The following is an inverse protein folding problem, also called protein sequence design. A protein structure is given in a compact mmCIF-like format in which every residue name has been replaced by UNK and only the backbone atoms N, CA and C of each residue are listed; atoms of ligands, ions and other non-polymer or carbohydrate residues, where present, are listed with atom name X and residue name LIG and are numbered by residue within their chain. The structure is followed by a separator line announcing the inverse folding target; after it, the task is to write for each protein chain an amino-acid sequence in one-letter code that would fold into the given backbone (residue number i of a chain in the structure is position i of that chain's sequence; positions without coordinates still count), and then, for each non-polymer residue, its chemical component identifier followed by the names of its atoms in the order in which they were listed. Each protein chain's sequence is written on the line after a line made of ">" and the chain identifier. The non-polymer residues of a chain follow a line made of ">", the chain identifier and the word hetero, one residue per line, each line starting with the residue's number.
data_IF_109970021265
#
_entry.id   IF_109970021265
#
_cell.length_a   1.000
_cell.length_b   1.000
_cell.length_c   1.000
_cell.angle_alpha   90.00
_cell.angle_beta   90.00
_cell.angle_gamma   90.00
#
_symmetry.space_group_name_H-M   'P 1'
#
loop_
_entity.id
_entity.type
_entity.pdbx_description
1 polymer ?
#
# COMPACT_ATOMS: atom_id res chain seq x y z
N UNK A 1 -23.83 -10.69 16.63
CA UNK A 1 -22.79 -11.10 16.20
C UNK A 1 -22.95 -11.13 14.65
N UNK A 2 -22.56 -10.01 13.70
CA UNK A 2 -22.07 -10.09 12.30
C UNK A 2 -21.87 -10.98 11.36
N UNK A 3 -22.54 -11.54 10.37
CA UNK A 3 -22.40 -11.84 9.22
C UNK A 3 -21.16 -11.34 8.26
N UNK A 4 -20.18 -12.20 7.85
CA UNK A 4 -19.03 -11.44 6.59
C UNK A 4 -19.33 -10.74 5.75
N UNK A 5 -20.74 -10.86 5.39
CA UNK A 5 -21.13 -9.72 4.67
C UNK A 5 -21.76 -8.39 4.93
N UNK A 6 -22.20 -8.71 6.17
CA UNK A 6 -22.40 -7.18 7.11
C UNK A 6 -21.55 -6.21 7.70
N UNK A 7 -19.71 -7.33 7.86
CA UNK A 7 -19.31 -6.46 8.46
C UNK A 7 -18.35 -5.90 7.07
N UNK A 8 -18.30 -6.56 6.35
CA UNK A 8 -17.98 -5.92 4.34
C UNK A 8 -18.86 -4.66 4.43
N UNK A 9 -19.94 -4.79 4.62
CA UNK A 9 -20.96 -3.80 3.84
C UNK A 9 -20.47 -2.41 5.43
N UNK A 10 -20.67 -2.34 6.08
CA UNK A 10 -19.94 -1.46 7.29
C UNK A 10 -18.19 -1.10 7.43
N UNK A 11 -17.84 -1.10 6.29
CA UNK A 11 -16.02 -1.53 5.93
C UNK A 11 -15.60 -2.00 6.82
N UNK A 12 -15.45 -2.71 7.94
CA UNK A 12 -14.94 -3.79 8.95
C UNK A 12 -14.07 -4.35 8.62
N UNK A 13 -14.46 -4.97 7.54
CA UNK A 13 -13.43 -5.96 6.60
C UNK A 13 -13.54 -5.27 5.13
N UNK A 14 -12.31 -5.33 4.48
CA UNK A 14 -11.88 -4.83 2.96
C UNK A 14 -12.39 -5.54 2.13
N UNK A 15 -12.20 -7.25 2.17
CA UNK A 15 -12.62 -8.37 1.16
C UNK A 15 -13.09 -9.10 2.15
N UNK A 16 -13.67 -10.33 1.01
CA UNK A 16 -14.63 -11.31 1.54
C UNK A 16 -13.52 -12.41 0.49
N UNK A 17 -13.48 -13.74 1.01
CA UNK A 17 -12.88 -14.85 0.24
C UNK A 17 -14.23 -15.00 -0.85
N UNK A 18 -13.97 -15.97 -1.87
CA UNK A 18 -14.79 -16.83 -2.59
C UNK A 18 -15.41 -17.76 -1.95
N UNK A 19 -16.48 -18.06 -2.10
CA UNK A 19 -17.09 -19.79 -2.02
C UNK A 19 -15.99 -20.51 -2.18
N UNK A 20 -15.55 -21.46 -1.15
CA UNK A 20 -14.46 -22.43 -1.50
C UNK A 20 -13.72 -22.06 -0.84
N UNK A 21 -12.90 -20.95 -1.17
CA UNK A 21 -11.60 -20.45 -0.41
C UNK A 21 -11.33 -19.93 0.76
N UNK A 22 -10.63 -20.26 1.08
CA UNK A 22 -9.92 -19.66 2.77
C UNK A 22 -9.69 -18.35 2.50
N UNK A 23 -10.30 -17.78 4.40
CA UNK A 23 -9.11 -16.11 4.07
C UNK A 23 -8.00 -15.91 3.73
N UNK A 24 -7.09 -17.30 4.14
CA UNK A 24 -5.79 -17.10 4.19
C UNK A 24 -5.56 -17.24 2.81
N UNK A 25 -6.47 -18.04 1.61
CA UNK A 25 -6.23 -17.53 -0.07
C UNK A 25 -6.26 -16.57 -0.32
N UNK A 26 -7.17 -15.77 -0.21
CA UNK A 26 -7.67 -14.44 -0.53
C UNK A 26 -6.66 -13.53 0.15
N UNK A 27 -5.83 -13.62 1.09
CA UNK A 27 -4.71 -12.64 1.63
C UNK A 27 -3.67 -12.97 0.93
N UNK A 28 -3.13 -13.98 0.29
CA UNK A 28 -2.31 -14.80 -0.37
C UNK A 28 -2.08 -13.71 -1.43
N UNK A 29 -3.53 -13.35 -2.54
CA UNK A 29 -3.30 -12.92 -3.61
C UNK A 29 -2.60 -11.44 -3.42
N UNK A 30 -3.56 -11.01 -1.97
CA UNK A 30 -3.92 -9.45 -1.80
C UNK A 30 -2.18 -9.00 -1.88
N UNK A 31 -1.73 -10.32 -0.68
CA UNK A 31 0.00 -9.67 -0.53
C UNK A 31 0.79 -9.82 -1.80
N UNK A 32 0.78 -10.72 -2.77
CA UNK A 32 1.44 -10.63 -4.09
C UNK A 32 1.22 -9.45 -5.08
N UNK A 33 -0.35 -8.70 -4.62
CA UNK A 33 -0.10 -7.42 -5.30
C UNK A 33 0.91 -6.26 -4.85
N UNK A 34 0.62 -6.55 -3.16
CA UNK A 34 1.56 -5.20 -2.57
C UNK A 34 2.72 -5.88 -2.80
N UNK A 35 3.50 -6.75 -2.38
CA UNK A 35 4.93 -6.89 -2.98
C UNK A 35 5.40 -6.56 -4.44
N UNK A 36 4.34 -6.13 -5.23
CA UNK A 36 4.80 -5.62 -6.37
C UNK A 36 5.06 -3.93 -6.27
N UNK A 37 5.02 -3.31 -4.92
CA UNK A 37 5.42 -1.99 -4.96
C UNK A 37 6.56 -1.91 -4.25
N UNK A 38 7.32 -0.89 -4.61
CA UNK A 38 8.59 -0.34 -4.07
C UNK A 38 8.44 -0.35 -1.71
N UNK A 39 9.35 -1.24 -1.58
CA UNK A 39 9.54 -1.48 -0.40
C UNK A 39 9.81 -0.40 0.99
N UNK A 40 10.28 0.60 0.07
CA UNK A 40 10.27 2.15 0.85
C UNK A 40 9.23 2.48 0.55
N UNK A 41 8.70 3.18 -0.54
CA UNK A 41 7.42 3.89 -1.01
C UNK A 41 6.02 3.34 -0.04
N UNK A 42 6.15 1.80 0.24
CA UNK A 42 5.07 1.41 1.45
C UNK A 42 5.54 1.11 2.68
N UNK A 43 6.68 1.89 3.08
CA UNK A 43 6.82 1.83 4.32
C UNK A 43 6.78 3.76 4.83
N UNK A 44 7.18 4.35 3.81
CA UNK A 44 6.90 5.63 3.39
C UNK A 44 5.22 6.41 3.43
N UNK A 45 4.21 5.52 2.50
CA UNK A 45 3.11 5.56 2.74
C UNK A 45 2.14 5.22 3.64
N UNK A 46 2.78 3.45 4.33
CA UNK A 46 2.00 3.68 6.17
C UNK A 46 2.29 4.76 6.90
N UNK A 47 3.84 4.96 6.71
CA UNK A 47 3.64 6.32 8.20
C UNK A 47 2.69 7.54 7.79
N UNK A 48 2.77 8.05 7.17
CA UNK A 48 2.03 9.18 5.65
C UNK A 48 0.43 9.22 6.49
N UNK A 49 0.21 7.63 6.14
CA UNK A 49 -1.37 7.46 6.54
C UNK A 49 -1.43 7.38 8.13
N UNK A 50 -0.84 6.46 8.76
CA UNK A 50 -1.01 6.45 9.76
C UNK A 50 -0.65 7.84 11.31
N UNK A 51 0.08 8.22 10.53
CA UNK A 51 0.65 9.53 10.99
C UNK A 51 -0.62 11.08 10.48
N UNK A 52 -1.36 10.88 9.29
CA UNK A 52 -1.84 11.97 8.84
C UNK A 52 -3.41 11.85 9.40
N UNK A 53 -3.75 10.36 9.41
CA UNK A 53 -5.10 10.20 10.35
C UNK A 53 -5.31 10.93 11.77
N UNK A 54 -4.15 11.12 12.31
CA UNK A 54 -4.20 11.91 13.74
C UNK A 54 -3.86 13.82 13.48
N UNK A 55 -3.79 14.32 12.71
CA UNK A 55 -3.77 15.42 12.00
C UNK A 55 -4.71 16.02 11.42
N UNK A 56 -4.66 17.33 11.37
CA UNK A 56 -5.57 18.37 10.79
C UNK A 56 -5.34 17.74 8.79
N UNK A 57 -5.66 18.53 8.05
CA UNK A 57 -5.45 18.24 6.76
C UNK A 57 -4.11 18.59 6.23
N UNK A 58 -3.68 20.18 6.71
CA UNK A 58 -2.67 20.72 6.60
C UNK A 58 -1.45 20.32 6.94
N UNK A 59 -1.73 20.05 8.15
CA UNK A 59 -0.28 19.24 8.91
C UNK A 59 -0.65 17.52 8.27
N UNK A 60 -1.27 17.13 7.94
CA UNK A 60 -1.20 15.60 7.31
C UNK A 60 -0.71 16.02 6.68
N UNK A 61 -0.68 17.12 4.81
CA UNK A 61 -0.25 17.26 4.16
C UNK A 61 1.35 17.80 4.32
N UNK A 62 1.83 18.25 5.01
CA UNK A 62 3.15 18.31 5.04
C UNK A 62 3.89 17.22 5.85
N UNK A 63 2.92 16.43 6.56
CA UNK A 63 3.67 15.27 7.05
C UNK A 63 3.56 14.02 5.97
N UNK A 64 2.86 14.17 5.00
CA UNK A 64 2.85 13.34 3.38
C UNK A 64 4.54 13.72 2.72
N UNK A 65 4.56 15.66 2.82
CA UNK A 65 5.48 15.35 1.82
C UNK A 65 6.92 15.30 2.51
N UNK A 66 6.69 14.98 4.09
CA UNK A 66 8.05 15.06 4.65
C UNK A 66 8.23 13.52 4.14
N UNK A 67 7.45 12.70 4.55
CA UNK A 67 7.41 10.97 3.84
C UNK A 67 7.64 10.60 3.30
N UNK A 68 7.50 11.44 1.56
CA UNK A 68 7.93 12.00 0.13
C UNK A 68 9.57 12.08 0.14
N UNK A 69 9.91 13.21 0.87
CA UNK A 69 11.38 13.42 0.62
C UNK A 69 11.91 12.16 0.95
N UNK A 70 11.32 11.06 1.80
CA UNK A 70 12.81 10.26 2.27
C UNK A 70 13.22 9.47 1.14
N UNK A 71 11.41 9.10 -0.01
CA UNK A 71 12.13 8.02 -1.12
C UNK A 71 12.56 8.33 -2.67
N UNK A 72 12.34 10.76 -2.61
CA UNK A 72 12.86 10.88 -3.56
C UNK A 72 14.16 10.76 -4.18
N UNK A 73 15.24 9.92 -3.39
CA UNK A 73 16.37 9.60 -3.52
C UNK A 73 16.88 8.43 -3.63
N UNK A 74 15.94 7.32 -3.42
CA UNK A 74 16.04 5.99 -3.84
C UNK A 74 16.48 5.37 -5.47
N UNK A 75 16.80 4.76 -5.08
CA UNK A 75 16.79 3.83 -6.33
C UNK A 75 15.67 3.18 -6.92
N UNK A 76 15.09 2.90 -6.19
CA UNK A 76 13.50 1.91 -5.99
C UNK A 76 12.58 3.22 -7.18
N UNK A 77 12.73 4.27 -6.44
CA UNK A 77 11.96 5.59 -8.00
C UNK A 77 12.78 5.54 -9.79
N UNK A 78 13.90 5.32 -9.55
CA UNK A 78 14.66 5.91 -10.72
C UNK A 78 14.46 4.38 -11.77
N UNK A 79 14.29 3.26 -10.73
CA UNK A 79 13.68 1.38 -11.58
C UNK A 79 12.30 1.64 -11.74
N UNK A 80 11.46 2.31 -11.13
CA UNK A 80 9.93 2.48 -11.19
C UNK A 80 10.07 3.67 -12.35
N UNK A 81 10.29 4.55 -12.75
CA UNK A 81 10.42 5.27 -13.70
C UNK A 81 10.28 4.56 -15.46
N UNK A 82 11.99 3.77 -14.81
CA UNK A 82 12.37 3.22 -15.84
C UNK A 82 11.72 2.03 -16.06
N UNK A 83 11.19 1.50 -15.52
CA UNK A 83 10.35 0.24 -15.98
C UNK A 83 9.11 0.47 -16.45
N UNK A 84 8.21 1.53 -15.98
CA UNK A 84 7.07 2.19 -16.50
C UNK A 84 7.43 2.69 -18.12
N UNK A 85 8.65 3.37 -18.21
CA UNK A 85 8.93 4.20 -19.54
C UNK A 85 9.50 2.64 -20.80
N UNK A 86 9.99 1.82 -19.93
CA UNK A 86 10.03 0.14 -20.91
C UNK A 86 8.95 -0.39 -20.80
N UNK A 87 7.98 -0.10 -20.00
CA UNK A 87 6.93 -0.87 -20.14
C UNK A 87 6.74 -1.98 -19.41
N UNK A 88 7.47 -2.92 -18.87
CA UNK A 88 8.02 -3.42 -17.94
C UNK A 88 7.48 -3.88 -16.05
N UNK A 89 7.42 -4.75 -15.78
CA UNK A 89 7.50 -4.80 -14.62
C UNK A 89 8.89 -4.26 -13.67
N UNK A 90 8.96 -3.45 -12.89
CA UNK A 90 10.43 -2.84 -12.00
C UNK A 90 10.47 -4.26 -10.74
N UNK A 91 11.64 -3.91 -10.56
CA UNK A 91 12.47 -4.72 -9.87
C UNK A 91 13.06 -3.85 -8.41
N UNK A 92 12.26 -3.77 -7.67
CA UNK A 92 12.57 -3.05 -6.70
C UNK A 92 13.65 -3.63 -5.32
N UNK A 93 14.73 -3.27 -4.83
CA UNK A 93 15.33 -3.31 -3.59
C UNK A 93 15.29 -2.82 -2.78
N UNK A 94 14.60 -1.96 -2.35
CA UNK A 94 14.95 -1.22 -1.06
C UNK A 94 15.76 -0.51 -0.73
N UNK A 95 16.32 0.17 -1.58
CA UNK A 95 17.94 1.20 -1.95
C UNK A 95 17.48 2.37 -2.70
#
# INVERSE_FOLDING_TARGET
>A
MLSAQQAHDLGIVNHLADEGQSATDRVVVLAQEVLKAGPLALRAAKLAIDTGSQLDLEFGLDSEATCYQTILKSTDRLEGLKAFAEKRPPVYKGE
#
